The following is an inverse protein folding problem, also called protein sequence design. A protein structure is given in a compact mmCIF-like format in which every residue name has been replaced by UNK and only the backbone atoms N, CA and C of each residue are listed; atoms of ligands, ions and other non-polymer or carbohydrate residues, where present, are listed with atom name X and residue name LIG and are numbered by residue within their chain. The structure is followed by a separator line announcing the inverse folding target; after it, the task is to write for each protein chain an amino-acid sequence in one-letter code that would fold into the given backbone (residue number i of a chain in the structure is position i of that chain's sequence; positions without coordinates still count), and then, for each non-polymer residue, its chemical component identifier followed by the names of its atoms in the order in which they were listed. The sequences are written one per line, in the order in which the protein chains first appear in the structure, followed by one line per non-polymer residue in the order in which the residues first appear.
data_IF_123550016549
#
_entry.id   IF_123550016549
#
_cell.length_a   1.000
_cell.length_b   1.000
_cell.length_c   1.000
_cell.angle_alpha   90.00
_cell.angle_beta   90.00
_cell.angle_gamma   90.00
#
_symmetry.space_group_name_H-M   'P 1'
#
loop_
_entity.id
_entity.type
_entity.pdbx_description
1 polymer ?
#
# COMPACT_ATOMS: atom_id res chain seq x y z
N UNK A 1 1.49 11.12 -22.59
CA UNK A 1 1.71 10.21 -21.85
C UNK A 1 0.95 10.23 -20.90
N UNK A 2 -0.59 9.27 -21.14
CA UNK A 2 -1.77 8.88 -20.22
C UNK A 2 -1.49 8.57 -18.78
N UNK A 3 -2.53 9.13 -17.70
CA UNK A 3 -2.58 9.05 -16.49
C UNK A 3 -3.60 7.63 -15.96
N UNK A 4 -3.21 6.86 -16.82
CA UNK A 4 -3.88 5.54 -17.48
C UNK A 4 -3.89 4.97 -16.14
N UNK A 5 -3.08 4.54 -15.06
CA UNK A 5 -2.69 3.38 -14.47
C UNK A 5 -2.34 3.50 -12.97
N UNK A 6 -2.91 4.73 -12.10
CA UNK A 6 -3.01 4.74 -10.54
C UNK A 6 -4.54 3.47 -10.62
N UNK A 7 -3.66 2.94 -9.77
CA UNK A 7 -4.80 2.05 -9.38
C UNK A 7 -4.93 2.55 -7.74
N UNK A 8 -6.62 2.56 -7.08
CA UNK A 8 -6.70 3.22 -5.77
C UNK A 8 -6.12 2.17 -5.08
N UNK A 9 -4.95 3.14 -3.90
CA UNK A 9 -4.13 2.42 -2.96
C UNK A 9 -4.70 1.21 -1.86
N UNK A 10 -6.05 1.52 -1.52
CA UNK A 10 -6.64 0.56 -0.44
C UNK A 10 -7.18 -0.88 -1.64
N UNK A 11 -7.20 -0.80 -3.03
CA UNK A 11 -6.97 -2.24 -3.82
C UNK A 11 -5.53 -2.70 -4.04
N UNK A 12 -4.57 -2.09 -4.18
CA UNK A 12 -3.05 -2.49 -4.44
C UNK A 12 -2.77 -2.70 -2.88
N UNK A 13 -3.33 -2.45 -1.77
CA UNK A 13 -2.88 -2.98 -0.48
C UNK A 13 -3.76 -4.20 -0.40
N UNK A 14 -4.85 -4.23 -0.63
CA UNK A 14 -5.49 -5.54 -0.18
C UNK A 14 -4.89 -6.72 -1.20
N UNK A 15 -4.42 -6.25 -2.19
CA UNK A 15 -4.03 -7.38 -3.28
C UNK A 15 -2.43 -8.14 -2.47
N UNK A 16 -1.53 -6.91 -1.79
CA UNK A 16 -0.97 -7.23 -1.20
C UNK A 16 -1.09 -8.08 0.37
N UNK A 17 -2.27 -7.79 1.15
CA UNK A 17 -2.87 -8.45 2.05
C UNK A 17 -3.12 -10.06 1.75
N UNK A 18 -3.79 -10.13 0.37
CA UNK A 18 -4.14 -11.27 0.12
C UNK A 18 -3.01 -12.02 -0.08
N UNK A 19 -1.92 -12.11 -1.26
CA UNK A 19 -0.95 -12.63 -1.29
C UNK A 19 -0.73 -13.16 0.03
N UNK A 20 0.06 -11.91 1.21
CA UNK A 20 0.45 -12.75 2.65
C UNK A 20 -0.21 -13.30 3.08
N UNK A 21 -1.76 -13.43 3.18
CA UNK A 21 -2.73 -14.49 3.74
C UNK A 21 -2.59 -16.06 2.41
N UNK A 22 -2.40 -15.84 1.50
CA UNK A 22 -2.23 -16.96 0.71
C UNK A 22 -1.13 -17.84 0.93
N UNK A 23 0.05 -16.94 1.16
CA UNK A 23 1.15 -17.90 1.85
C UNK A 23 1.23 -18.55 3.45
N UNK A 24 0.92 -17.47 4.36
CA UNK A 24 0.05 -18.49 5.22
C UNK A 24 -0.78 -19.78 5.11
N UNK A 25 -1.97 -19.72 4.21
CA UNK A 25 -2.72 -20.55 4.09
C UNK A 25 -1.58 -21.90 3.51
N UNK A 26 -0.95 -21.64 2.84
CA UNK A 26 0.24 -22.59 2.35
C UNK A 26 0.75 -23.39 3.64
N UNK A 27 1.60 -22.45 4.60
CA UNK A 27 2.20 -22.89 5.69
C UNK A 27 1.59 -22.95 6.86
N UNK A 28 0.07 -23.07 7.14
CA UNK A 28 -0.73 -23.88 7.80
C UNK A 28 -1.80 -24.48 6.90
N UNK A 29 -1.73 -25.83 6.83
CA UNK A 29 -2.69 -27.02 6.38
C UNK A 29 -4.06 -26.38 7.26
N UNK A 30 -4.54 -25.77 7.30
CA UNK A 30 -6.29 -25.45 7.58
C UNK A 30 -6.08 -23.91 8.25
N UNK A 31 -4.99 -23.21 8.53
CA UNK A 31 -4.70 -21.94 9.71
C UNK A 31 -5.60 -20.72 9.31
N UNK A 32 -5.97 -20.28 8.10
CA UNK A 32 -6.59 -19.45 7.10
C UNK A 32 -8.47 -19.89 6.59
N UNK A 33 -8.02 -21.04 6.27
CA UNK A 33 -9.68 -21.06 6.54
C UNK A 33 -10.17 -21.17 7.75
N UNK A 34 -9.72 -21.42 9.00
CA UNK A 34 -9.67 -20.97 9.78
C UNK A 34 -10.01 -19.49 10.23
N UNK A 35 -8.99 -18.45 9.67
CA UNK A 35 -9.35 -17.14 9.82
C UNK A 35 -10.15 -16.45 9.14
N UNK A 36 -10.51 -16.70 7.96
CA UNK A 36 -11.86 -16.54 7.14
C UNK A 36 -12.79 -16.94 7.98
N UNK A 37 -12.83 -17.98 8.52
CA UNK A 37 -13.94 -18.12 9.45
C UNK A 37 -13.79 -17.49 10.65
N UNK A 38 -12.78 -16.83 10.99
CA UNK A 38 -12.54 -16.15 12.20
C UNK A 38 -13.05 -14.26 12.32
N UNK A 39 -13.36 -14.24 10.97
CA UNK A 39 -13.92 -13.02 11.00
C UNK A 39 -15.67 -13.01 11.59
N UNK A 40 -15.77 -14.60 12.22
CA UNK A 40 -16.73 -14.94 13.53
C UNK A 40 -16.28 -13.96 14.86
N UNK A 41 -16.25 -12.30 14.55
CA UNK A 41 -16.51 -11.39 15.71
C UNK A 41 -18.22 -11.62 16.07
N UNK A 42 -19.02 -12.62 15.13
CA UNK A 42 -20.52 -12.95 15.61
C UNK A 42 -20.13 -14.47 16.84
N UNK A 43 -18.98 -15.24 16.45
CA UNK A 43 -19.30 -16.52 17.26
C UNK A 43 -18.94 -16.93 18.32
N UNK A 44 -17.86 -15.86 18.50
CA UNK A 44 -17.46 -15.60 20.29
C UNK A 44 -18.88 -15.53 21.22
N UNK A 45 -19.56 -14.56 20.57
CA UNK A 45 -20.97 -14.26 21.34
C UNK A 45 -21.73 -15.40 21.20
N UNK A 46 -21.80 -15.81 20.45
CA UNK A 46 -22.88 -17.44 19.93
C UNK A 46 -22.03 -18.75 20.69
N UNK A 47 -20.90 -19.33 20.81
CA UNK A 47 -20.04 -20.15 21.70
C UNK A 47 -19.72 -20.16 23.15
N UNK A 48 -20.85 -18.90 23.72
CA UNK A 48 -21.41 -18.99 25.19
C UNK A 48 -22.89 -19.30 25.57
N UNK A 49 -23.48 -19.78 24.35
CA UNK A 49 -24.94 -20.33 24.63
C UNK A 49 -24.84 -21.52 24.64
N UNK A 50 -25.68 -22.33 25.62
CA UNK A 50 -25.76 -23.88 26.31
C UNK A 50 -25.93 -24.48 25.18
N UNK A 51 -26.12 -24.06 23.33
CA UNK A 51 -26.30 -25.43 22.36
C UNK A 51 -24.92 -25.70 21.67
N UNK A 52 -23.64 -25.22 21.50
CA UNK A 52 -22.30 -25.23 21.08
C UNK A 52 -21.25 -26.36 22.12
N UNK A 53 -21.69 -27.29 22.91
CA UNK A 53 -20.74 -27.56 23.65
C UNK A 53 -19.82 -28.73 23.20
N UNK A 54 -20.63 -28.77 21.80
CA UNK A 54 -19.77 -30.23 21.01
C UNK A 54 -18.33 -28.98 20.33
N UNK A 55 -18.84 -28.53 20.00
CA UNK A 55 -18.05 -27.78 18.76
C UNK A 55 -16.36 -27.29 19.61
N UNK A 56 -16.66 -27.05 20.99
CA UNK A 56 -15.29 -26.73 22.27
C UNK A 56 -14.11 -28.19 21.70
N UNK A 57 -14.71 -28.81 21.78
CA UNK A 57 -14.15 -30.44 22.13
C UNK A 57 -12.84 -30.25 20.68
N UNK A 58 -13.67 -29.81 19.12
CA UNK A 58 -12.66 -29.95 17.95
C UNK A 58 -12.41 -29.14 17.62
N UNK A 59 -12.87 -27.82 18.07
CA UNK A 59 -11.98 -26.61 17.47
C UNK A 59 -11.41 -25.26 18.22
N UNK A 60 -11.24 -25.82 19.10
CA UNK A 60 -10.01 -25.20 20.20
C UNK A 60 -8.86 -24.67 19.38
N UNK A 61 -8.32 -23.27 18.93
CA UNK A 61 -7.23 -22.96 18.53
C UNK A 61 -6.28 -23.25 19.92
N UNK A 62 -4.67 -24.16 19.14
CA UNK A 62 -3.90 -24.58 20.44
C UNK A 62 -3.04 -22.79 20.33
N UNK A 63 -2.56 -23.22 22.14
CA UNK A 63 -1.86 -21.68 22.53
C UNK A 63 -0.76 -21.08 21.14
N UNK A 64 -0.26 -21.72 20.13
CA UNK A 64 0.54 -22.01 19.13
C UNK A 64 -0.60 -21.22 18.04
N UNK A 65 -1.77 -21.77 17.81
CA UNK A 65 -2.09 -21.00 17.07
C UNK A 65 -3.14 -19.63 17.44
N UNK A 66 -3.02 -19.24 18.52
CA UNK A 66 -3.23 -17.57 19.08
C UNK A 66 -2.20 -16.76 18.69
N UNK A 67 -1.08 -17.85 19.31
CA UNK A 67 0.28 -16.59 18.95
C UNK A 67 0.20 -16.05 17.77
N UNK A 68 0.59 -17.47 16.80
CA UNK A 68 0.24 -16.89 15.52
C UNK A 68 -0.80 -15.93 14.64
N UNK A 69 -1.92 -16.11 15.57
CA UNK A 69 -2.91 -15.47 15.24
C UNK A 69 -2.98 -13.88 15.22
N UNK A 70 -2.34 -13.88 16.78
CA UNK A 70 -1.60 -12.17 16.94
C UNK A 70 -0.42 -11.76 16.13
N UNK A 71 -0.10 -12.29 15.94
CA UNK A 71 1.48 -11.82 15.10
C UNK A 71 0.94 -11.56 13.10
N UNK A 72 -0.15 -12.26 13.05
CA UNK A 72 -0.42 -12.02 12.12
C UNK A 72 -1.91 -10.49 11.73
N UNK A 73 -2.48 -10.88 13.19
CA UNK A 73 -3.22 -9.47 13.21
C UNK A 73 -2.31 -8.45 13.24
N UNK A 74 -1.05 -7.68 14.21
CA UNK A 74 0.03 -7.04 13.81
C UNK A 74 0.30 -6.74 12.78
N UNK A 75 0.48 -8.13 11.64
CA UNK A 75 0.96 -7.50 10.27
C UNK A 75 -0.10 -7.01 9.55
N UNK A 76 -0.89 -6.82 9.58
CA UNK A 76 -2.50 -6.46 8.80
C UNK A 76 -3.10 -5.26 9.33
N UNK A 77 -2.61 -4.93 11.04
CA UNK A 77 -2.74 -3.40 11.18
C UNK A 77 -1.81 -2.82 10.41
N UNK A 78 -1.14 -3.00 9.89
CA UNK A 78 -0.42 -1.92 9.36
C UNK A 78 -0.45 -1.27 8.04
N UNK A 79 -1.29 -2.62 6.78
CA UNK A 79 -2.13 -1.78 5.72
C UNK A 79 -3.11 -1.33 6.39
N UNK A 80 -3.90 -1.83 7.45
CA UNK A 80 -5.24 -0.96 8.37
C UNK A 80 -4.60 0.35 8.30
N UNK A 81 -3.49 0.71 8.99
CA UNK A 81 -3.35 2.17 8.86
C UNK A 81 -3.03 2.97 8.03
N UNK A 82 -2.32 2.26 7.24
CA UNK A 82 -1.97 3.24 6.08
C UNK A 82 -3.66 3.26 5.18
N UNK A 83 -4.17 2.22 5.22
CA UNK A 83 -5.66 2.86 4.52
C UNK A 83 -6.22 3.46 4.85
N UNK A 84 -6.20 4.00 6.44
CA UNK A 84 -6.76 5.15 7.25
C UNK A 84 -6.37 6.45 7.32
N UNK A 85 -4.65 6.37 6.77
CA UNK A 85 -3.82 7.81 6.39
C UNK A 85 -4.52 8.39 4.89
N UNK A 86 -4.80 7.22 4.01
CA UNK A 86 -4.90 7.55 2.48
C UNK A 86 -6.20 8.12 2.63
N UNK A 87 -7.20 7.33 3.47
CA UNK A 87 -8.59 7.73 3.03
C UNK A 87 -9.45 8.87 4.10
N UNK A 88 -8.29 9.27 5.04
CA UNK A 88 -8.64 10.52 6.01
C UNK A 88 -9.02 11.74 5.66
N UNK A 89 -8.19 12.09 4.20
CA UNK A 89 -7.59 13.18 3.43
C UNK A 89 -8.96 13.60 2.66
N UNK A 90 -9.21 14.93 3.33
CA UNK A 90 -10.31 15.31 2.27
C UNK A 90 -9.75 15.69 0.62
N UNK A 91 -8.79 16.04 0.55
CA UNK A 91 -7.70 16.22 -0.39
C UNK A 91 -7.07 15.51 -1.06
N UNK A 92 -6.81 14.26 -2.22
CA UNK A 92 -6.34 13.46 -2.57
C UNK A 92 -4.63 14.27 -2.53
N UNK A 93 -3.95 13.96 -1.52
CA UNK A 93 -2.79 14.52 -1.56
C UNK A 93 -1.20 13.52 -2.28
N UNK A 94 -1.41 13.76 -3.78
CA UNK A 94 -0.67 12.70 -4.32
C UNK A 94 0.92 12.71 -3.86
N UNK A 95 1.32 13.61 -2.81
CA UNK A 95 2.73 13.49 -1.93
C UNK A 95 2.72 12.60 -1.18
N UNK A 96 2.08 12.15 -0.29
CA UNK A 96 1.45 10.91 0.76
C UNK A 96 1.53 9.42 0.36
N UNK A 97 1.15 9.10 -0.67
CA UNK A 97 1.45 7.71 -0.63
C UNK A 97 2.53 6.74 -0.99
N UNK A 98 3.68 7.63 -1.73
CA UNK A 98 5.25 7.17 -1.79
C UNK A 98 5.77 6.63 -0.46
N UNK A 99 5.69 8.17 0.72
CA UNK A 99 6.13 7.73 1.50
C UNK A 99 5.31 7.06 2.61
N UNK A 100 3.61 7.01 2.43
CA UNK A 100 3.35 6.10 3.10
C UNK A 100 3.44 4.35 2.79
N UNK A 101 3.76 4.23 1.88
CA UNK A 101 4.12 2.96 1.38
C UNK A 101 5.50 2.37 1.86
N UNK A 102 6.49 3.80 1.60
CA UNK A 102 7.61 3.40 2.47
C UNK A 102 7.89 2.98 4.15
N UNK A 103 7.02 3.47 4.50
CA UNK A 103 7.08 3.62 6.07
C UNK A 103 6.07 1.90 6.45
N UNK A 104 4.98 1.50 5.77
CA UNK A 104 4.81 0.06 5.47
C UNK A 104 5.94 -0.63 4.96
N UNK A 105 6.72 -0.62 4.54
CA UNK A 105 7.56 -1.64 4.18
C UNK A 105 8.73 -1.59 5.31
N UNK A 106 8.87 -0.50 5.58
CA UNK A 106 9.87 -0.44 6.92
C UNK A 106 9.58 -1.44 7.88
N UNK A 107 8.14 -1.12 8.39
CA UNK A 107 6.89 -1.39 9.31
C UNK A 107 6.96 -2.86 9.27
N UNK A 108 6.75 -3.96 8.01
CA UNK A 108 6.48 -4.91 7.65
C UNK A 108 8.01 -5.88 7.57
N UNK A 109 8.98 -5.45 6.88
CA UNK A 109 10.47 -5.59 7.46
C UNK A 109 11.29 -5.68 8.76
N UNK A 110 10.88 -4.86 9.88
CA UNK A 110 10.81 -5.19 11.04
C UNK A 110 10.21 -6.30 12.05
N UNK A 111 8.63 -6.33 11.33
CA UNK A 111 7.96 -7.65 11.63
C UNK A 111 8.70 -8.62 11.30
N UNK A 112 9.19 -9.31 10.64
CA UNK A 112 9.79 -9.90 9.71
C UNK A 112 11.42 -10.67 10.75
N UNK A 113 11.44 -9.38 11.11
CA UNK A 113 13.04 -9.60 12.10
C UNK A 113 12.56 -10.20 13.42
N UNK A 114 11.27 -9.87 14.38
CA UNK A 114 10.61 -10.34 15.47
C UNK A 114 9.66 -11.35 15.77
N UNK A 115 9.11 -11.05 14.32
CA UNK A 115 8.15 -12.62 14.26
C UNK A 115 8.20 -13.64 12.64
N UNK A 116 9.74 -14.82 13.18
CA UNK A 116 9.82 -14.98 12.22
C UNK A 116 9.02 -16.21 11.76
N UNK A 117 7.89 -16.62 12.02
CA UNK A 117 6.38 -17.44 11.99
C UNK A 117 6.09 -17.35 11.01
N UNK A 118 5.39 -15.68 10.19
CA UNK A 118 5.36 -15.32 9.55
C UNK A 118 6.38 -14.24 8.22
N UNK A 119 7.47 -14.44 8.32
CA UNK A 119 8.08 -13.90 7.26
C UNK A 119 7.59 -14.13 6.33
N UNK A 120 7.48 -15.16 5.89
CA UNK A 120 7.50 -15.92 4.18
C UNK A 120 6.42 -15.01 3.57
N UNK A 121 5.11 -14.98 4.58
CA UNK A 121 4.27 -14.42 4.48
C UNK A 121 3.83 -12.91 3.92
N UNK A 122 4.72 -11.92 5.24
CA UNK A 122 4.60 -10.91 4.98
C UNK A 122 5.70 -10.62 3.81
N UNK A 123 6.64 -11.34 3.94
CA UNK A 123 7.45 -11.37 2.32
C UNK A 123 6.77 -11.51 1.45
N UNK A 124 5.81 -12.79 0.99
CA UNK A 124 5.17 -12.28 -0.04
C UNK A 124 3.94 -11.09 -0.47
N UNK A 125 3.90 -10.48 0.15
CA UNK A 125 3.10 -9.20 0.85
C UNK A 125 3.77 -8.07 0.25
N UNK A 126 4.91 -7.95 0.68
CA UNK A 126 6.34 -7.18 0.31
C UNK A 126 6.13 -7.22 -0.77
N UNK A 127 6.61 -8.32 -1.73
CA UNK A 127 6.97 -8.73 -3.49
C UNK A 127 5.89 -7.84 -3.94
N UNK A 128 4.26 -8.35 -3.60
CA UNK A 128 3.61 -7.77 -4.29
C UNK A 128 2.97 -6.15 -4.36
N UNK A 129 3.75 -5.52 -3.07
CA UNK A 129 3.76 -4.21 -3.03
C UNK A 129 4.88 -3.71 -4.00
N UNK A 130 5.80 -4.29 -3.91
CA UNK A 130 6.90 -3.75 -4.73
C UNK A 130 6.31 -3.52 -6.67
N UNK A 131 6.13 -4.83 -6.59
CA UNK A 131 5.69 -4.97 -8.12
C UNK A 131 4.97 -2.84 -8.70
N UNK A 132 4.15 -2.90 -7.73
CA UNK A 132 3.45 -1.49 -7.46
C UNK A 132 3.72 -0.15 -7.40
N UNK A 133 4.64 -0.26 -6.31
CA UNK A 133 5.82 0.87 -5.98
C UNK A 133 6.73 1.16 -7.05
N UNK A 134 7.10 0.01 -8.17
CA UNK A 134 7.94 0.83 -8.99
C UNK A 134 7.20 1.05 -10.36
N UNK A 135 5.98 1.15 -10.40
CA UNK A 135 5.32 1.72 -11.63
C UNK A 135 4.85 3.21 -11.17
N UNK A 136 4.95 3.64 -9.49
CA UNK A 136 4.26 4.68 -9.58
C UNK A 136 5.44 5.68 -9.43
N UNK A 137 6.54 4.80 -8.74
CA UNK A 137 7.81 5.83 -8.79
C UNK A 137 8.21 6.53 -10.10
N UNK A 138 7.94 6.33 -11.00
CA UNK A 138 8.27 6.75 -12.74
C UNK A 138 7.22 7.69 -13.63
N UNK A 139 6.36 7.59 -12.26
CA UNK A 139 5.20 8.80 -12.83
C UNK A 139 5.57 10.01 -12.04
N UNK A 140 5.48 11.44 -12.48
CA UNK A 140 6.31 12.55 -12.54
C UNK A 140 5.14 13.07 -11.49
N UNK A 141 4.34 12.98 -11.53
CA UNK A 141 3.39 13.28 -10.49
C UNK A 141 3.22 13.39 -8.84
N UNK A 142 3.72 12.07 -9.15
CA UNK A 142 4.17 12.43 -7.79
C UNK A 142 5.49 12.93 -7.39
N UNK A 143 6.36 12.40 -7.82
CA UNK A 143 7.49 13.37 -7.58
C UNK A 143 7.48 14.80 -7.39
N UNK A 144 6.39 15.43 -8.42
CA UNK A 144 5.97 16.95 -8.27
C UNK A 144 5.08 17.27 -7.10
N UNK A 145 4.49 16.12 -6.49
CA UNK A 145 3.52 16.69 -5.76
C UNK A 145 4.27 16.77 -4.58
N UNK A 146 5.50 15.97 -3.89
CA UNK A 146 5.99 15.99 -2.76
C UNK A 146 6.99 16.85 -2.81
N UNK A 147 7.61 17.85 -4.15
CA UNK A 147 8.60 18.59 -3.90
C UNK A 147 7.67 19.85 -4.01
N UNK A 148 6.67 20.06 -4.19
CA UNK A 148 5.74 21.46 -3.97
C UNK A 148 5.13 21.45 -2.52
N UNK A 149 4.81 20.80 -1.89
CA UNK A 149 4.44 20.24 -0.72
C UNK A 149 5.68 20.97 0.18
N UNK A 150 5.23 22.25 0.99
CA UNK A 150 5.91 23.01 1.49
C UNK A 150 6.50 22.01 2.84
N UNK A 151 6.13 21.07 3.98
CA UNK A 151 6.18 20.05 4.59
C UNK A 151 7.52 18.95 4.18
N UNK A 152 7.38 18.69 2.57
CA UNK A 152 8.01 17.40 2.53
C UNK A 152 9.49 17.70 1.72
N UNK A 153 8.45 18.76 0.38
CA UNK A 153 9.78 19.28 -0.43
C UNK A 153 10.52 18.08 -0.83
N UNK A 154 12.04 18.31 -1.53
CA UNK A 154 13.11 17.03 -1.87
C UNK A 154 13.48 15.95 -0.36
N UNK A 155 13.09 16.55 0.51
CA UNK A 155 13.97 16.04 2.01
C UNK A 155 13.52 14.15 1.94
N UNK A 156 12.69 13.81 1.13
CA UNK A 156 12.10 13.14 1.05
C UNK A 156 13.13 11.50 0.34
N UNK A 157 13.14 12.37 -0.67
CA UNK A 157 14.63 11.96 -1.72
C UNK A 157 16.39 11.83 -1.10
N UNK A 158 15.85 13.05 0.03
CA UNK A 158 17.49 13.10 0.33
C UNK A 158 17.52 12.15 1.60
N UNK A 159 16.55 11.68 1.91
CA UNK A 159 16.43 10.80 2.99
C UNK A 159 16.50 9.15 2.90
N UNK A 160 15.74 9.12 1.60
CA UNK A 160 15.08 8.00 1.23
C UNK A 160 15.95 7.42 -0.23
N UNK A 161 16.17 8.58 -1.18
CA UNK A 161 16.86 7.80 -2.40
C UNK A 161 17.82 8.52 -2.68
N UNK A 162 18.78 8.94 -2.12
CA UNK A 162 19.90 9.96 -2.34
C UNK A 162 20.24 10.13 -3.56
N UNK A 163 20.85 8.53 -4.21
CA UNK A 163 20.64 8.58 -5.55
C UNK A 163 20.16 9.41 -7.06
N UNK A 164 18.70 9.86 -6.60
CA UNK A 164 17.57 9.84 -7.09
C UNK A 164 17.28 11.52 -6.61
N UNK A 165 17.77 12.08 -5.87
CA UNK A 165 17.79 13.51 -5.35
C UNK A 165 18.45 14.33 -6.51
N UNK A 166 19.49 14.32 -7.42
CA UNK A 166 19.62 15.32 -8.10
C UNK A 166 19.25 14.90 -9.35
N UNK A 167 18.50 13.82 -10.04
CA UNK A 167 17.66 13.86 -10.94
C UNK A 167 16.17 14.77 -10.61
N UNK A 168 15.61 13.84 -9.54
CA UNK A 168 14.48 15.10 -8.81
C UNK A 168 14.76 15.83 -8.95
N UNK A 169 15.30 16.87 -8.67
CA UNK A 169 15.55 18.28 -8.16
C UNK A 169 15.31 19.09 -9.66
N UNK A 170 16.52 18.36 -10.71
CA UNK A 170 16.76 19.09 -12.03
C UNK A 170 15.45 18.91 -12.94
N UNK A 171 14.54 17.96 -12.79
CA UNK A 171 13.39 17.45 -13.27
C UNK A 171 12.66 18.91 -12.69
N UNK A 172 12.13 19.13 -11.55
CA UNK A 172 11.30 20.20 -10.94
C UNK A 172 11.74 21.36 -11.17
N UNK A 173 13.49 21.88 -11.17
CA UNK A 173 13.97 23.22 -11.35
C UNK A 173 13.25 23.49 -12.88
N UNK A 174 13.59 22.48 -13.92
CA UNK A 174 13.63 22.56 -15.55
C UNK A 174 11.81 22.86 -15.65
N UNK A 175 10.96 22.42 -15.34
CA UNK A 175 9.68 22.16 -15.24
C UNK A 175 9.28 23.51 -14.70
N UNK A 176 9.91 23.90 -13.47
CA UNK A 176 8.75 25.55 -12.99
C UNK A 176 10.11 26.46 -13.61
N UNK A 177 11.42 26.19 -14.38
CA UNK A 177 11.86 27.57 -14.82
C UNK A 177 11.26 27.73 -16.52
N UNK A 178 10.95 26.59 -17.31
CA UNK A 178 10.27 26.43 -18.27
C UNK A 178 8.63 26.83 -18.51
N UNK A 179 8.11 27.47 -17.42
CA UNK A 179 7.07 27.91 -17.14
C UNK A 179 6.99 29.33 -17.12
N UNK A 180 8.16 30.08 -16.69
CA UNK A 180 7.99 31.51 -16.64
C UNK A 180 8.48 31.98 -18.02
N UNK A 181 8.23 31.40 -19.01
CA UNK A 181 8.13 32.34 -20.06
C UNK A 181 7.17 31.74 -20.89
N UNK A 182 5.77 32.20 -21.24
CA UNK A 182 4.81 32.27 -21.85
C UNK A 182 3.91 33.71 -21.60
N UNK A 183 4.24 34.94 -21.75
CA UNK A 183 3.80 35.70 -22.49
C UNK A 183 3.40 35.63 -24.22
N UNK A 184 2.21 35.67 -24.61
CA UNK A 184 1.51 35.52 -26.14
C UNK A 184 2.12 34.55 -27.10
N UNK A 185 0.83 33.93 -27.39
CA UNK A 185 1.03 33.26 -28.70
C UNK A 185 1.53 32.16 -28.96
N UNK A 186 0.16 31.25 -29.84
CA UNK A 186 0.03 30.42 -30.38
C UNK A 186 0.96 28.76 -30.26
N UNK A 187 -0.04 27.65 -30.09
CA UNK A 187 -0.48 26.91 -30.94
C UNK A 187 -1.61 26.12 -31.42
N UNK A 188 -2.43 26.32 -32.12
CA UNK A 188 -3.83 25.86 -32.77
C UNK A 188 -3.60 24.66 -32.78
N UNK A 189 -2.73 24.15 -33.34
CA UNK A 189 -2.82 22.57 -34.07
C UNK A 189 -3.00 21.26 -33.12
N UNK A 190 -3.11 21.07 -31.66
CA UNK A 190 -2.80 20.34 -31.01
C UNK A 190 -4.37 19.67 -30.88
N UNK A 191 -5.75 21.38 -31.10
CA UNK A 191 -6.67 20.45 -30.32
C UNK A 191 -7.68 19.92 -31.91
N UNK A 192 -7.30 19.92 -32.78
CA UNK A 192 -7.21 19.39 -34.27
C UNK A 192 -7.14 17.80 -33.76
N UNK A 193 -5.75 17.46 -33.54
CA UNK A 193 -5.49 16.09 -33.52
C UNK A 193 -6.46 15.25 -32.50
N UNK A 194 -6.69 16.29 -31.66
CA UNK A 194 -7.69 15.43 -30.33
C UNK A 194 -9.02 14.99 -30.87
N UNK A 195 -9.96 15.42 -31.91
CA UNK A 195 -11.21 15.36 -32.05
C UNK A 195 -11.30 14.16 -33.29
N UNK A 196 -10.24 13.82 -34.03
CA UNK A 196 -10.57 12.89 -34.76
C UNK A 196 -9.95 11.91 -34.61
N UNK A 197 -9.82 11.11 -33.13
CA UNK A 197 -9.71 10.09 -31.96
C UNK A 197 -11.14 9.53 -31.75
N UNK A 198 -12.36 10.98 -31.43
CA UNK A 198 -13.42 10.43 -30.86
C UNK A 198 -14.36 10.29 -31.51
N UNK A 199 -14.33 9.63 -32.96
CA UNK A 199 -15.56 9.35 -33.45
C UNK A 199 -15.08 8.06 -34.09
#
# INVERSE_FOLDING_TARGET
MSIRYARCFAHVVNLACKAMLAELEILGNGIIGWLRSLMKMVISSFFTSDHFHELGTTHLLTDQDWALLEEVKVALQVPHLFQQCLSAEKIPALCDPIPAFEAMFRKWAALCLTHPSIRTAVSAGMDKLEDYMDVIWDIPAYMLAMAVNPMMKLEFYQCFCPEEYVSAKDYFVKKYTNDVDLDDGANVEEEETLMLWAN
#
